data_IF_919631243488
#
_entry.id   IF_919631243488
#
_cell.length_a   1.000
_cell.length_b   1.000
_cell.length_c   1.000
_cell.angle_alpha   90.00
_cell.angle_beta   90.00
_cell.angle_gamma   90.00
#
_symmetry.space_group_name_H-M   'P 1'
#
loop_
_entity.id
_entity.type
_entity.pdbx_description
1 polymer ?
#
# COMPACT_ATOMS: atom_id res chain seq x y z
N UNK A 1 14.38 -5.92 -9.26
CA UNK A 1 15.97 -6.47 -9.51
C UNK A 1 16.44 -7.96 -9.27
N UNK A 2 16.04 -8.16 -7.96
CA UNK A 2 16.69 -9.13 -7.30
C UNK A 2 15.73 -10.80 -7.47
N UNK A 3 14.18 -10.48 -7.99
CA UNK A 3 13.83 -11.01 -7.87
C UNK A 3 13.47 -11.49 -9.76
N UNK A 4 13.94 -10.13 -10.27
CA UNK A 4 14.75 -10.77 -12.19
C UNK A 4 15.96 -11.50 -11.98
N UNK A 5 16.89 -11.34 -11.46
CA UNK A 5 17.86 -12.22 -11.53
C UNK A 5 17.53 -13.46 -10.91
N UNK A 6 16.64 -13.78 -10.04
CA UNK A 6 16.48 -14.99 -9.52
C UNK A 6 15.21 -15.75 -11.14
N UNK A 7 14.54 -15.14 -11.84
CA UNK A 7 14.12 -15.78 -13.14
C UNK A 7 15.00 -15.90 -14.04
N UNK A 8 16.37 -15.39 -14.48
CA UNK A 8 17.53 -15.78 -15.06
C UNK A 8 18.15 -16.84 -14.63
N UNK A 9 18.52 -16.71 -13.64
CA UNK A 9 19.30 -17.84 -12.69
C UNK A 9 18.26 -19.29 -12.10
N UNK A 10 16.96 -19.37 -12.65
CA UNK A 10 16.08 -20.45 -12.32
C UNK A 10 16.81 -21.77 -13.59
N UNK A 11 17.28 -21.75 -14.21
CA UNK A 11 17.79 -22.28 -15.46
C UNK A 11 19.47 -22.98 -15.34
N UNK A 12 20.13 -22.20 -14.86
CA UNK A 12 21.45 -22.37 -14.92
C UNK A 12 21.92 -22.57 -13.43
N UNK A 13 21.56 -21.87 -12.35
CA UNK A 13 22.10 -22.34 -10.88
C UNK A 13 20.62 -22.68 -9.80
N UNK A 14 19.87 -23.90 -10.11
CA UNK A 14 18.72 -24.41 -9.62
C UNK A 14 18.54 -23.95 -8.07
N UNK A 15 19.90 -24.22 -7.46
CA UNK A 15 19.60 -23.75 -6.24
C UNK A 15 19.23 -22.59 -5.33
N UNK A 16 19.86 -21.86 -5.82
CA UNK A 16 19.64 -20.32 -5.54
C UNK A 16 18.96 -19.39 -5.93
N UNK A 17 18.47 -19.51 -7.12
CA UNK A 17 17.05 -19.47 -7.98
C UNK A 17 15.91 -18.89 -6.94
N UNK A 18 15.43 -20.18 -6.36
CA UNK A 18 13.77 -19.61 -5.40
C UNK A 18 14.29 -18.77 -4.14
N UNK A 19 15.69 -18.95 -3.80
CA UNK A 19 15.96 -17.62 -2.73
C UNK A 19 15.75 -16.11 -3.06
N UNK A 20 16.70 -15.82 -4.09
CA UNK A 20 16.50 -14.55 -5.21
C UNK A 20 14.81 -13.97 -5.21
N UNK A 21 14.26 -15.51 -5.66
CA UNK A 21 12.52 -14.94 -5.76
C UNK A 21 12.40 -14.58 -5.37
N UNK A 22 12.38 -15.59 -4.02
CA UNK A 22 11.40 -15.12 -2.41
C UNK A 22 11.41 -13.86 -1.91
N UNK A 23 13.10 -13.61 -2.07
CA UNK A 23 13.46 -12.42 -0.68
C UNK A 23 12.83 -11.21 -2.18
N UNK A 24 13.40 -11.53 -3.30
CA UNK A 24 12.89 -10.36 -4.06
C UNK A 24 11.36 -9.96 -4.38
N UNK A 25 10.07 -10.80 -4.18
CA UNK A 25 8.70 -11.09 -4.25
C UNK A 25 8.27 -10.27 -2.82
N UNK A 26 8.94 -10.75 -1.98
CA UNK A 26 8.89 -9.89 -0.68
C UNK A 26 9.39 -8.81 -0.47
N UNK A 27 10.81 -8.45 -1.64
CA UNK A 27 10.96 -6.78 -1.32
C UNK A 27 9.88 -6.43 -2.33
N UNK A 28 9.43 -6.15 -3.57
CA UNK A 28 8.54 -5.77 -4.05
C UNK A 28 6.86 -5.57 -3.50
N UNK A 29 6.87 -6.62 -3.22
CA UNK A 29 5.55 -6.95 -2.56
C UNK A 29 5.90 -5.67 -1.46
N UNK A 30 6.62 -5.31 -0.78
CA UNK A 30 6.45 -4.94 0.52
C UNK A 30 6.80 -2.98 0.56
N UNK A 31 7.41 -2.70 -0.59
CA UNK A 31 7.74 -1.84 -1.07
C UNK A 31 6.13 -1.34 -1.98
N UNK A 32 5.32 -1.96 -3.01
CA UNK A 32 4.48 -1.60 -3.18
C UNK A 32 3.55 -1.09 -2.29
N UNK A 33 3.29 -2.13 -1.14
CA UNK A 33 2.58 -2.38 -0.05
C UNK A 33 3.10 -0.51 0.61
N UNK A 34 4.05 -0.54 1.03
CA UNK A 34 4.06 0.83 1.57
C UNK A 34 3.59 2.06 0.43
N UNK A 35 4.06 2.07 -0.79
CA UNK A 35 3.36 2.85 -1.62
C UNK A 35 2.34 2.98 -1.91
N UNK A 36 1.05 1.91 -1.03
CA UNK A 36 0.05 2.24 -1.34
C UNK A 36 -0.60 2.72 -0.22
N UNK A 37 -0.17 3.35 0.91
CA UNK A 37 -0.02 4.57 1.76
C UNK A 37 -0.14 6.08 1.27
N UNK A 38 -1.84 6.40 1.61
CA UNK A 38 -1.73 8.24 0.86
C UNK A 38 -0.77 9.07 1.81
N UNK A 39 -0.40 8.77 3.31
CA UNK A 39 0.49 9.54 4.34
C UNK A 39 2.26 9.27 3.04
N UNK A 40 2.37 8.50 3.12
CA UNK A 40 3.55 7.67 2.91
C UNK A 40 4.01 8.98 1.25
N UNK A 41 2.79 8.87 0.09
CA UNK A 41 2.89 9.21 -0.70
C UNK A 41 2.67 11.25 -0.47
N UNK A 42 1.66 11.90 0.44
CA UNK A 42 1.70 13.25 0.21
C UNK A 42 2.37 13.93 1.42
N UNK A 43 3.33 13.39 2.50
CA UNK A 43 4.45 13.59 3.15
C UNK A 43 5.74 13.47 2.22
N UNK A 44 5.96 14.80 2.31
CA UNK A 44 7.46 14.66 1.49
C UNK A 44 8.18 14.01 1.66
N UNK A 45 8.29 12.28 1.74
CA UNK A 45 8.90 11.22 2.48
C UNK A 45 9.92 11.04 1.21
N UNK A 46 10.96 11.97 1.04
CA UNK A 46 12.51 11.59 0.64
C UNK A 46 12.49 11.81 -0.82
N UNK A 47 11.32 12.23 -1.77
CA UNK A 47 11.42 12.70 -2.95
C UNK A 47 12.11 14.61 -3.41
N UNK A 48 11.95 15.13 -2.11
CA UNK A 48 12.86 16.38 -2.30
C UNK A 48 14.26 16.30 -2.16
N UNK A 49 14.53 15.28 -1.75
CA UNK A 49 16.38 15.09 -2.18
C UNK A 49 16.18 14.58 -3.52
N UNK A 50 16.68 15.26 -4.43
CA UNK A 50 16.94 14.95 -6.14
C UNK A 50 18.05 13.86 -6.12
N UNK A 51 18.27 13.31 -5.12
CA UNK A 51 19.58 12.37 -4.85
C UNK A 51 18.69 11.15 -4.98
N UNK A 52 17.95 10.82 -3.51
CA UNK A 52 16.53 9.66 -3.86
C UNK A 52 15.95 9.87 -4.58
N UNK A 53 15.33 10.60 -5.25
CA UNK A 53 14.99 10.49 -6.87
C UNK A 53 15.60 9.79 -8.02
N UNK A 54 16.73 10.25 -8.37
CA UNK A 54 17.49 9.66 -9.25
C UNK A 54 17.89 8.34 -8.63
N UNK A 55 18.13 8.13 -6.99
CA UNK A 55 18.05 6.28 -6.70
C UNK A 55 17.65 5.49 -7.71
N UNK A 56 15.93 6.00 -7.07
CA UNK A 56 14.78 5.12 -7.18
C UNK A 56 14.43 5.08 -9.10
N UNK A 57 14.88 5.97 -9.50
CA UNK A 57 14.82 6.37 -11.10
C UNK A 57 15.83 5.38 -11.94
N UNK A 58 17.24 5.17 -11.46
CA UNK A 58 18.09 4.32 -11.93
C UNK A 58 17.44 3.33 -11.42
N UNK A 59 17.50 2.96 -10.52
CA UNK A 59 16.88 0.99 -9.72
C UNK A 59 16.24 0.91 -10.68
N UNK A 60 14.76 1.79 -11.24
CA UNK A 60 14.29 1.29 -12.29
C UNK A 60 14.63 1.42 -13.56
N UNK A 61 14.84 2.25 -14.18
CA UNK A 61 16.03 2.15 -15.46
C UNK A 61 16.43 0.77 -15.40
N UNK A 62 17.22 0.25 -14.36
CA UNK A 62 18.29 -1.09 -14.07
C UNK A 62 17.28 -2.16 -14.17
N UNK A 63 15.66 -1.80 -13.57
CA UNK A 63 14.87 -3.37 -13.23
C UNK A 63 14.23 -3.29 -14.74
N UNK A 64 14.21 -2.53 -15.50
CA UNK A 64 13.43 -2.34 -16.88
C UNK A 64 14.39 -2.82 -17.58
N UNK A 65 15.64 -2.38 -18.15
CA UNK A 65 17.00 -2.76 -18.85
C UNK A 65 17.03 -4.27 -18.62
N UNK A 66 16.77 -5.15 -17.43
CA UNK A 66 17.14 -6.48 -17.27
C UNK A 66 15.95 -7.05 -17.33
N UNK A 67 14.36 -6.45 -17.79
CA UNK A 67 13.24 -6.89 -18.10
C UNK A 67 13.55 -7.42 -19.25
N UNK A 68 13.80 -5.91 -20.18
CA UNK A 68 14.17 -6.28 -21.80
C UNK A 68 15.02 -7.10 -22.31
N UNK A 69 16.54 -7.09 -21.11
CA UNK A 69 17.46 -8.11 -21.87
C UNK A 69 16.81 -9.26 -21.65
N UNK A 70 15.74 -10.12 -20.12
CA UNK A 70 15.54 -11.55 -20.17
C UNK A 70 14.34 -11.91 -21.69
N UNK A 71 13.53 -10.57 -21.36
CA UNK A 71 12.47 -10.93 -22.71
C UNK A 71 13.30 -11.07 -24.38
N UNK A 72 14.30 -10.80 -23.99
CA UNK A 72 15.02 -10.54 -25.67
C UNK A 72 16.15 -12.08 -25.43
N UNK A 73 16.62 -12.26 -24.53
CA UNK A 73 17.47 -14.01 -24.36
C UNK A 73 16.59 -15.28 -24.21
N UNK A 74 15.10 -14.91 -23.71
CA UNK A 74 14.41 -15.56 -23.05
C UNK A 74 12.73 -15.13 -23.52
N UNK A 75 12.38 -15.62 -24.67
CA UNK A 75 11.18 -15.37 -24.93
C UNK A 75 10.13 -16.51 -23.98
N UNK A 76 9.05 -15.85 -23.72
CA UNK A 76 8.28 -16.14 -22.69
C UNK A 76 7.42 -17.50 -23.33
N UNK A 77 7.90 -18.81 -22.80
CA UNK A 77 7.72 -20.16 -23.63
C UNK A 77 6.19 -20.55 -22.45
N UNK A 78 6.49 -20.11 -20.81
CA UNK A 78 4.79 -20.70 -20.10
C UNK A 78 4.65 -19.63 -19.91
N UNK A 79 2.60 -20.39 -19.75
CA UNK A 79 1.54 -19.68 -19.42
C UNK A 79 1.88 -18.69 -17.87
N UNK A 80 2.49 -19.27 -17.29
CA UNK A 80 3.28 -18.95 -16.08
C UNK A 80 4.43 -17.97 -16.18
N UNK A 81 4.90 -17.95 -16.96
CA UNK A 81 6.33 -17.21 -17.53
C UNK A 81 5.69 -15.35 -17.50
N UNK A 82 4.64 -15.77 -18.23
CA UNK A 82 3.61 -14.89 -18.77
C UNK A 82 3.02 -14.22 -17.89
N UNK A 83 2.57 -14.63 -17.35
CA UNK A 83 1.74 -13.99 -15.87
C UNK A 83 2.78 -13.54 -14.76
N UNK A 84 3.79 -14.26 -14.67
CA UNK A 84 5.03 -13.61 -13.58
C UNK A 84 5.38 -11.97 -13.92
N UNK A 85 5.28 -11.98 -15.42
CA UNK A 85 5.95 -10.75 -16.73
C UNK A 85 5.05 -9.63 -16.31
N UNK A 86 3.79 -10.27 -16.49
CA UNK A 86 2.20 -9.42 -16.41
C UNK A 86 2.54 -8.49 -15.11
N UNK A 87 2.33 -9.57 -14.49
CA UNK A 87 2.84 -8.59 -12.78
C UNK A 87 3.67 -7.84 -12.39
N UNK A 88 4.96 -8.16 -12.91
CA UNK A 88 6.32 -7.06 -12.73
C UNK A 88 6.01 -6.27 -13.25
N UNK A 89 5.49 -6.13 -14.57
CA UNK A 89 5.28 -4.88 -15.49
C UNK A 89 3.88 -3.69 -14.76
N UNK A 90 2.97 -4.64 -14.20
CA UNK A 90 2.29 -3.68 -13.51
C UNK A 90 3.11 -2.93 -11.98
N UNK A 91 3.38 -3.76 -11.68
CA UNK A 91 4.22 -2.92 -10.87
C UNK A 91 5.28 -2.10 -10.63
N UNK A 92 5.92 -2.03 -11.93
CA UNK A 92 6.70 -1.06 -12.53
C UNK A 92 6.03 -0.45 -13.35
N UNK A 93 5.05 -0.07 -13.80
CA UNK A 93 4.46 0.70 -14.81
C UNK A 93 3.46 1.96 -13.22
N UNK A 94 3.12 0.91 -11.99
CA UNK A 94 2.27 2.04 -11.29
C UNK A 94 3.59 2.81 -10.21
N UNK A 95 4.46 1.98 -9.90
CA UNK A 95 5.83 2.55 -9.55
C UNK A 95 6.26 3.99 -10.40
N UNK A 96 6.42 3.91 -11.80
CA UNK A 96 6.98 4.97 -12.38
C UNK A 96 5.90 5.77 -12.72
N UNK A 97 4.41 5.90 -12.38
CA UNK A 97 3.19 6.43 -12.72
C UNK A 97 3.35 7.46 -11.43
N UNK A 98 3.79 6.89 -10.10
CA UNK A 98 3.88 8.02 -9.23
C UNK A 98 5.12 8.57 -8.76
N UNK A 99 6.09 8.38 -9.62
CA UNK A 99 7.37 8.89 -9.76
C UNK A 99 7.25 10.09 -10.26
N UNK A 100 6.61 9.88 -11.63
CA UNK A 100 6.07 11.20 -12.65
C UNK A 100 4.81 12.27 -11.93
N UNK A 101 4.12 11.72 -11.32
CA UNK A 101 3.16 12.54 -11.35
C UNK A 101 2.69 12.14 -9.47
N UNK A 102 3.63 12.86 -8.58
CA UNK A 102 3.34 12.66 -7.57
C UNK A 102 2.63 13.28 -6.46
N UNK A 103 2.12 14.50 -7.55
CA UNK A 103 0.86 15.89 -7.35
C UNK A 103 -0.37 14.69 -6.97
N UNK A 104 -0.56 13.72 -7.85
CA UNK A 104 -1.87 12.88 -7.62
C UNK A 104 -2.06 11.71 -6.74
N UNK A 105 -1.72 11.95 -5.52
CA UNK A 105 -1.56 11.18 -4.34
C UNK A 105 -2.70 10.30 -3.49
N UNK A 106 -3.82 11.00 -4.44
CA UNK A 106 -5.17 9.95 -4.35
C UNK A 106 -5.06 9.29 -4.99
N UNK A 107 -5.26 9.84 -6.67
CA UNK A 107 -5.22 8.87 -7.69
C UNK A 107 -4.20 7.75 -7.41
N UNK A 108 -2.77 7.75 -7.15
CA UNK A 108 -1.86 7.00 -7.21
C UNK A 108 -1.63 6.02 -5.68
N UNK A 109 -2.41 6.14 -5.09
CA UNK A 109 -3.38 5.42 -3.54
C UNK A 109 -4.18 4.01 -4.46
N UNK A 110 -4.66 4.94 -4.72
CA UNK A 110 -5.63 3.99 -5.75
C UNK A 110 -5.46 2.59 -6.47
N UNK A 111 -4.48 3.15 -7.31
CA UNK A 111 -3.43 2.62 -8.69
C UNK A 111 -2.81 1.57 -7.33
N UNK A 112 -2.28 1.68 -6.70
CA UNK A 112 -1.37 0.85 -5.85
C UNK A 112 -2.12 0.00 -4.77
N UNK A 113 -2.98 0.26 -4.37
CA UNK A 113 -4.25 -0.66 -3.98
C UNK A 113 -4.33 -1.67 -4.65
N UNK A 114 -4.97 -1.32 -5.59
CA UNK A 114 -5.44 -1.93 -7.01
C UNK A 114 -4.33 -3.26 -7.54
N UNK A 115 -2.74 -2.62 -7.75
CA UNK A 115 -2.42 -3.42 -8.14
C UNK A 115 -1.84 -4.65 -6.97
N UNK A 116 -1.84 -3.84 -5.72
CA UNK A 116 -1.76 -4.97 -4.33
C UNK A 116 -2.49 -6.16 -4.17
N UNK A 117 -4.30 -5.49 -4.34
CA UNK A 117 -5.27 -6.31 -4.41
C UNK A 117 -5.18 -7.48 -5.34
N UNK A 118 -4.83 -6.96 -6.56
CA UNK A 118 -4.86 -8.27 -7.98
C UNK A 118 -3.31 -8.77 -7.87
N UNK A 119 -2.67 -8.82 -7.11
CA UNK A 119 -1.35 -9.10 -7.05
C UNK A 119 -1.38 -10.29 -5.85
N UNK A 120 -2.41 -10.20 -4.97
CA UNK A 120 -2.87 -10.86 -3.98
C UNK A 120 -3.30 -12.15 -4.16
N UNK A 121 -4.73 -11.25 -4.85
CA UNK A 121 -5.73 -12.56 -6.06
C UNK A 121 -4.97 -13.60 -6.50
N UNK A 122 -4.47 -13.07 -7.46
CA UNK A 122 -3.36 -13.43 -9.03
C UNK A 122 -2.81 -14.57 -8.18
N UNK A 123 -1.85 -13.92 -7.03
CA UNK A 123 -1.17 -15.00 -6.20
C UNK A 123 -1.41 -16.27 -5.57
N UNK A 124 -3.29 -15.77 -5.39
CA UNK A 124 -3.55 -17.01 -4.62
C UNK A 124 -4.17 -18.30 -5.63
N UNK A 125 -4.63 -17.41 -6.65
CA UNK A 125 -5.31 -18.34 -7.75
C UNK A 125 -4.45 -18.90 -8.32
N UNK A 126 -3.25 -18.60 -8.67
CA UNK A 126 -1.98 -19.28 -9.35
C UNK A 126 -1.48 -20.19 -8.33
N UNK A 127 -1.08 -20.25 -7.07
CA UNK A 127 -0.67 -20.70 -6.61
C UNK A 127 -1.11 -22.27 -6.27
N UNK A 128 -2.62 -21.89 -6.66
CA UNK A 128 -3.92 -22.91 -6.18
C UNK A 128 -3.34 -23.99 -7.72
N UNK A 129 -3.40 -22.88 -8.70
CA UNK A 129 -2.95 -23.71 -10.27
C UNK A 129 -1.47 -24.39 -10.34
N UNK A 130 -0.28 -23.99 -9.37
CA UNK A 130 0.94 -24.69 -9.56
C UNK A 130 0.70 -25.50 -8.79
N UNK A 131 0.09 -25.51 -7.26
CA UNK A 131 -0.18 -26.52 -5.84
C UNK A 131 0.65 -26.16 -5.38
N UNK A 132 1.36 -24.78 -5.13
CA UNK A 132 2.50 -24.26 -4.66
C UNK A 132 1.54 -23.61 -3.40
N UNK A 133 2.08 -24.54 -2.19
CA UNK A 133 1.55 -23.70 -0.99
C UNK A 133 1.88 -22.14 -0.19
N UNK A 134 3.40 -22.25 -1.12
CA UNK A 134 4.00 -21.28 -0.72
C UNK A 134 3.74 -20.11 -1.59
N UNK A 135 3.42 -20.42 -2.42
CA UNK A 135 2.68 -18.86 -3.18
C UNK A 135 1.23 -18.68 -2.94
N UNK A 136 0.53 -19.50 -2.74
CA UNK A 136 -0.88 -19.55 -1.84
C UNK A 136 -0.84 -18.72 -0.71
N UNK A 137 -0.24 -18.82 0.18
CA UNK A 137 0.17 -18.39 1.21
C UNK A 137 0.64 -17.03 1.30
N UNK A 138 1.74 -16.81 0.40
CA UNK A 138 2.33 -15.45 0.19
C UNK A 138 0.95 -14.57 0.06
N UNK A 139 0.07 -14.83 -1.14
CA UNK A 139 -1.29 -13.68 -1.62
C UNK A 139 -1.88 -13.88 -0.28
N UNK A 140 -2.11 -14.95 0.40
CA UNK A 140 -3.40 -14.80 1.41
C UNK A 140 -2.83 -13.47 2.65
N UNK A 141 -1.43 -13.61 2.88
CA UNK A 141 -1.24 -12.87 3.83
C UNK A 141 -0.69 -11.18 3.77
N UNK A 142 -0.54 -10.99 2.03
CA UNK A 142 -1.02 -10.02 1.52
C UNK A 142 -2.11 -9.12 1.35
N UNK A 143 -2.88 -10.45 1.24
CA UNK A 143 -4.49 -9.95 1.27
C UNK A 143 -4.93 -9.50 2.10
N UNK A 144 -4.33 -10.65 3.54
CA UNK A 144 -5.26 -9.88 4.89
C UNK A 144 -4.48 -8.91 5.45
N UNK A 145 -2.78 -8.55 5.02
CA UNK A 145 -2.45 -7.28 5.29
C UNK A 145 -3.08 -6.19 4.79
N UNK A 146 -3.67 -6.21 4.02
CA UNK A 146 -4.13 -5.43 3.09
C UNK A 146 -5.64 -4.72 3.58
N UNK A 147 -6.56 -5.65 3.88
CA UNK A 147 -7.54 -5.57 4.53
C UNK A 147 -7.35 -4.93 6.19
N UNK A 148 -6.26 -5.68 6.78
CA UNK A 148 -6.73 -5.37 8.41
C UNK A 148 -6.16 -3.66 8.04
N UNK A 149 -5.08 -3.23 7.82
CA UNK A 149 -4.43 -2.20 7.56
C UNK A 149 -5.53 -1.38 6.90
N UNK A 150 -5.98 -1.24 5.61
CA UNK A 150 -7.17 -0.47 5.30
C UNK A 150 -8.38 -0.40 6.25
N UNK A 151 -8.57 -1.26 6.68
CA UNK A 151 -9.92 -1.09 7.86
C UNK A 151 -9.21 0.03 8.75
N UNK A 152 -8.37 -0.57 9.60
CA UNK A 152 -7.39 0.41 10.65
C UNK A 152 -7.19 1.49 9.97
N UNK A 153 -7.19 2.14 8.96
CA UNK A 153 -6.43 3.53 8.30
C UNK A 153 -8.09 3.95 8.68
N UNK A 154 -9.47 3.65 7.60
CA UNK A 154 -10.68 4.03 7.83
C UNK A 154 -11.39 4.43 9.66
N UNK A 155 -10.85 3.53 10.42
CA UNK A 155 -11.61 3.55 11.48
C UNK A 155 -10.55 4.42 12.72
N UNK A 156 -9.03 4.56 12.15
CA UNK A 156 -8.45 5.75 12.66
C UNK A 156 -8.70 7.17 12.46
N UNK A 157 -9.20 7.55 10.64
CA UNK A 157 -9.69 8.81 10.49
C UNK A 157 -11.20 9.26 10.91
N UNK A 158 -12.03 8.04 11.30
CA UNK A 158 -13.23 8.65 11.84
C UNK A 158 -12.86 8.35 13.28
N UNK A 159 -12.32 7.82 14.07
CA UNK A 159 -11.76 8.34 15.55
C UNK A 159 -11.52 9.37 16.20
N UNK A 160 -10.72 10.37 14.87
CA UNK A 160 -10.50 11.46 15.44
C UNK A 160 -11.50 12.39 15.44
N UNK A 161 -12.76 12.14 14.93
CA UNK A 161 -13.92 13.15 14.77
C UNK A 161 -14.58 12.28 15.94
N UNK A 162 -14.85 11.07 15.88
CA UNK A 162 -15.91 10.62 17.15
C UNK A 162 -15.32 11.44 18.56
N UNK A 163 -14.01 10.89 19.18
CA UNK A 163 -13.78 12.09 19.94
C UNK A 163 -14.01 13.10 19.98
N UNK A 164 -13.75 13.93 19.01
CA UNK A 164 -13.88 15.53 19.25
C UNK A 164 -15.60 15.70 19.26
N UNK A 165 -16.54 15.10 18.81
CA UNK A 165 -17.85 14.76 19.05
C UNK A 165 -18.34 14.62 20.82
N UNK A 166 -17.65 13.43 21.00
CA UNK A 166 -17.73 13.29 22.53
C UNK A 166 -17.43 14.26 23.58
N UNK A 167 -16.15 14.99 23.14
CA UNK A 167 -15.58 15.72 24.32
C UNK A 167 -16.82 17.53 23.61
N UNK A 168 -17.13 17.47 22.90
CA UNK A 168 -18.16 18.84 22.90
C UNK A 168 -19.52 18.30 23.54
N UNK A 169 -20.16 17.36 23.06
CA UNK A 169 -21.24 16.74 23.64
C UNK A 169 -21.08 16.63 25.08
N UNK A 170 -20.26 16.54 25.63
CA UNK A 170 -19.63 16.27 27.13
C UNK A 170 -20.22 17.90 27.92
N UNK A 171 -19.42 19.24 26.62
CA UNK A 171 -19.10 20.52 27.27
C UNK A 171 -20.16 20.87 26.83
N UNK A 172 -21.38 20.40 25.72
CA UNK A 172 -22.29 21.18 25.59
C UNK A 172 -23.37 20.58 27.05
N UNK A 173 -23.50 19.63 27.38
CA UNK A 173 -24.11 19.08 28.37
C UNK A 173 -23.84 19.42 29.75
N UNK A 174 -22.99 20.01 29.92
CA UNK A 174 -22.04 20.74 31.48
C UNK A 174 -22.33 22.02 31.05
N UNK A 175 -22.50 22.49 29.71
CA UNK A 175 -22.39 24.14 29.84
C UNK A 175 -24.22 24.64 29.67
N UNK A 176 -25.26 23.53 29.65
CA UNK A 176 -26.76 23.30 29.03
C UNK A 176 -27.10 23.54 30.81
N UNK A 177 -26.70 22.33 31.55
CA UNK A 177 -26.76 22.09 32.95
C UNK A 177 -26.43 23.65 33.92
N UNK A 178 -25.34 23.88 33.71
CA UNK A 178 -24.85 25.18 34.24
C UNK A 178 -25.83 26.14 34.21
N UNK A 179 -25.97 26.53 32.86
CA UNK A 179 -27.05 27.78 32.41
C UNK A 179 -28.29 27.73 33.03
N UNK A 180 -28.77 26.07 32.96
CA UNK A 180 -29.98 26.43 33.45
C UNK A 180 -30.14 26.68 34.81
N UNK A 181 -29.28 26.28 35.72
CA UNK A 181 -28.69 26.73 37.44
C UNK A 181 -29.05 28.04 37.13
N UNK A 182 -28.14 28.57 36.26
CA UNK A 182 -27.81 30.30 36.50
C UNK A 182 -29.51 31.08 35.95
N UNK A 183 -30.27 30.20 35.31
CA UNK A 183 -31.23 30.55 35.07
C UNK A 183 -32.23 30.43 35.59
N UNK A 184 -32.72 29.70 36.71
CA UNK A 184 -33.10 29.11 37.90
C UNK A 184 -33.15 30.59 38.87
N UNK A 185 -31.81 30.66 39.50
CA UNK A 185 -31.14 32.11 40.45
C UNK A 185 -31.83 33.23 40.07
N UNK A 186 -32.05 33.32 38.62
CA UNK A 186 -32.32 35.13 37.63
C UNK A 186 -33.61 34.89 38.28
N UNK A 187 -34.54 33.77 37.70
CA UNK A 187 -35.76 33.84 38.23
C UNK A 187 -36.44 33.85 39.69
N UNK A 188 -35.67 33.45 40.37
CA UNK A 188 -35.90 33.49 42.15
C UNK A 188 -35.74 35.22 42.36
N UNK A 189 -34.80 35.41 42.10
CA UNK A 189 -34.56 37.15 42.25
C UNK A 189 -36.12 37.99 41.73
N UNK A 190 -36.40 37.64 40.47
CA UNK A 190 -37.11 38.63 39.84
C UNK A 190 -38.88 38.45 40.49
N UNK A 191 -38.80 36.90 41.54
CA UNK A 191 -39.95 36.93 42.38
C UNK A 191 -40.08 37.34 43.40
N UNK A 192 -39.06 37.65 44.03
CA UNK A 192 -38.72 38.17 44.96
C UNK A 192 -38.59 40.13 45.23
N UNK A 193 -38.83 40.51 44.40
CA UNK A 193 -39.22 42.06 43.94
C UNK A 193 -40.76 42.09 44.47
#
# INVERSE_FOLDING_TARGET
ILYLIGMSHSESKKYFAPLYKSIGFATVAGCAYLLSFKKMLIGNAGFEHKFFFIICLALIAAAVLLLILLLCTKPPQTKFFKMELICLSAVFSGSLFILFFPLLASINTVIMNTIIFLLAVISIFYGMGIRSAEVFNSGIVIFVLLVITRYVDIFWELTEKSWFFIAAGLFMLIGGAYLEKQRKKVIEKWSAE
#
